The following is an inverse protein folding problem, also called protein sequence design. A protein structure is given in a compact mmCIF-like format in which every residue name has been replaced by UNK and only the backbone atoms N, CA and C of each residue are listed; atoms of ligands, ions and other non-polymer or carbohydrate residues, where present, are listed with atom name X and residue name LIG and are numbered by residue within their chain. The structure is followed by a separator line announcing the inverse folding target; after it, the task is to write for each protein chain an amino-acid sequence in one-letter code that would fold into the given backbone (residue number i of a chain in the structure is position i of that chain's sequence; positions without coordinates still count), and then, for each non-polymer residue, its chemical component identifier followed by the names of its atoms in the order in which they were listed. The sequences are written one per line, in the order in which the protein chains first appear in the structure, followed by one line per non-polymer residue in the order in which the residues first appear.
data_IF_524305715251
#
_entry.id   IF_524305715251
#
_cell.length_a   1.000
_cell.length_b   1.000
_cell.length_c   1.000
_cell.angle_alpha   90.00
_cell.angle_beta   90.00
_cell.angle_gamma   90.00
#
_symmetry.space_group_name_H-M   'P 1'
#
loop_
_entity.id
_entity.type
_entity.pdbx_description
1 polymer ?
#
# COMPACT_ATOMS: atom_id res chain seq x y z
N UNK A 1 -46.22 25.88 -70.78
CA UNK A 1 -45.71 27.14 -70.05
C UNK A 1 -45.57 27.00 -68.48
N UNK A 2 -44.62 26.35 -68.08
CA UNK A 2 -44.03 26.42 -66.49
C UNK A 2 -44.13 27.71 -65.93
N UNK A 3 -45.08 28.07 -64.84
CA UNK A 3 -45.22 29.07 -64.27
C UNK A 3 -44.09 28.91 -62.93
N UNK A 4 -43.05 30.36 -63.14
CA UNK A 4 -41.95 30.61 -62.48
C UNK A 4 -42.51 31.89 -61.36
N UNK A 5 -43.14 30.68 -60.68
CA UNK A 5 -43.68 31.84 -59.44
C UNK A 5 -42.10 32.26 -58.39
N UNK A 6 -41.04 32.04 -58.32
CA UNK A 6 -40.25 32.22 -57.34
C UNK A 6 -39.36 33.50 -57.84
N UNK A 7 -39.50 34.31 -59.84
CA UNK A 7 -39.09 34.98 -59.25
C UNK A 7 -39.04 36.49 -58.79
N UNK A 8 -40.41 36.30 -58.84
CA UNK A 8 -41.40 37.38 -57.85
C UNK A 8 -40.71 37.58 -56.51
N UNK A 9 -39.91 36.62 -56.16
CA UNK A 9 -39.47 36.64 -54.38
C UNK A 9 -37.42 37.13 -54.31
N UNK A 10 -37.86 37.49 -55.77
CA UNK A 10 -35.97 38.39 -56.08
C UNK A 10 -35.79 39.69 -55.34
N UNK A 11 -35.09 39.54 -54.72
CA UNK A 11 -35.11 41.12 -53.71
C UNK A 11 -35.54 40.99 -52.70
N UNK A 12 -36.61 40.13 -52.03
CA UNK A 12 -36.94 39.92 -51.09
C UNK A 12 -36.25 39.25 -49.89
N UNK A 13 -36.80 39.51 -48.71
CA UNK A 13 -35.96 38.40 -47.58
C UNK A 13 -37.00 37.80 -47.57
N UNK A 14 -36.29 36.80 -47.46
CA UNK A 14 -37.20 35.27 -47.58
C UNK A 14 -36.72 34.10 -46.26
N UNK A 15 -37.80 33.65 -45.79
CA UNK A 15 -37.64 32.01 -44.72
C UNK A 15 -37.61 31.28 -45.60
N UNK A 16 -36.75 30.31 -46.05
CA UNK A 16 -36.41 28.91 -47.01
C UNK A 16 -36.40 27.94 -46.38
N UNK A 17 -37.31 26.97 -46.57
CA UNK A 17 -37.41 26.00 -45.58
C UNK A 17 -36.72 24.57 -46.18
N UNK A 18 -35.87 23.97 -46.58
CA UNK A 18 -35.08 23.08 -47.48
C UNK A 18 -35.05 21.67 -46.14
N UNK A 19 -35.13 20.64 -46.95
CA UNK A 19 -34.68 19.29 -46.58
C UNK A 19 -34.06 18.32 -47.51
N UNK A 20 -32.54 17.69 -47.09
CA UNK A 20 -31.69 17.11 -48.54
C UNK A 20 -32.19 15.71 -48.18
N UNK A 21 -32.01 15.07 -49.19
CA UNK A 21 -32.38 13.62 -49.56
C UNK A 21 -31.62 12.54 -48.35
N UNK A 22 -32.19 11.89 -47.39
CA UNK A 22 -31.73 12.02 -46.13
C UNK A 22 -31.45 12.69 -45.02
N UNK A 23 -32.22 13.51 -44.85
CA UNK A 23 -32.04 13.89 -43.55
C UNK A 23 -33.61 13.95 -43.10
N UNK A 24 -33.77 13.51 -41.81
CA UNK A 24 -34.84 13.57 -40.86
C UNK A 24 -35.72 14.84 -40.74
N UNK A 25 -34.89 15.80 -40.75
CA UNK A 25 -35.22 17.03 -40.40
C UNK A 25 -35.10 18.35 -41.44
N UNK A 26 -36.05 19.57 -41.83
CA UNK A 26 -36.24 20.47 -42.56
C UNK A 26 -35.28 21.64 -42.03
N UNK A 27 -34.39 22.22 -42.40
CA UNK A 27 -33.35 23.07 -42.04
C UNK A 27 -33.96 24.17 -42.56
N UNK A 28 -34.58 25.61 -41.92
CA UNK A 28 -34.47 26.75 -42.21
C UNK A 28 -33.28 27.67 -42.10
N UNK A 29 -33.07 28.32 -43.51
CA UNK A 29 -32.17 29.33 -44.10
C UNK A 29 -33.14 30.47 -44.43
N UNK A 30 -32.54 31.98 -43.78
CA UNK A 30 -33.04 33.29 -43.68
C UNK A 30 -32.13 33.95 -44.53
N UNK A 31 -32.39 34.57 -45.79
CA UNK A 31 -31.67 35.67 -46.24
C UNK A 31 -32.36 36.28 -47.22
N UNK A 32 -31.70 36.93 -48.12
CA UNK A 32 -32.29 37.87 -49.76
C UNK A 32 -32.45 37.14 -50.10
N UNK A 33 -33.22 36.45 -51.43
CA UNK A 33 -32.72 35.64 -52.26
C UNK A 33 -32.42 36.75 -53.63
N UNK A 34 -31.38 36.51 -54.08
CA UNK A 34 -30.46 37.47 -54.83
C UNK A 34 -30.67 37.06 -56.28
N UNK A 35 -30.90 35.36 -56.34
CA UNK A 35 -31.17 35.18 -58.53
C UNK A 35 -31.71 33.61 -57.63
N UNK A 36 -32.47 33.24 -59.17
CA UNK A 36 -33.30 32.20 -59.24
C UNK A 36 -33.02 31.39 -60.46
N UNK A 37 -31.75 30.26 -60.74
CA UNK A 37 -31.32 29.48 -61.85
C UNK A 37 -31.82 28.74 -62.05
N UNK A 38 -33.26 28.51 -63.18
CA UNK A 38 -33.75 27.70 -63.17
C UNK A 38 -33.27 26.35 -64.17
N UNK A 39 -31.71 26.61 -64.95
CA UNK A 39 -31.25 25.68 -66.30
C UNK A 39 -30.68 24.88 -64.77
N UNK A 40 -29.69 25.89 -63.99
CA UNK A 40 -29.14 24.86 -62.91
C UNK A 40 -29.56 24.06 -61.84
N UNK A 41 -30.76 24.64 -61.29
CA UNK A 41 -31.61 24.12 -60.50
C UNK A 41 -30.95 24.96 -58.79
N UNK A 42 -30.60 26.11 -58.75
CA UNK A 42 -30.52 26.46 -57.61
C UNK A 42 -30.96 27.63 -57.47
N UNK A 43 -31.06 28.27 -56.02
CA UNK A 43 -31.17 29.75 -55.93
C UNK A 43 -30.06 30.39 -54.72
N UNK A 44 -29.74 31.49 -55.28
CA UNK A 44 -28.72 32.40 -54.09
C UNK A 44 -29.40 33.39 -53.54
N UNK A 45 -29.13 32.86 -51.84
CA UNK A 45 -29.79 33.65 -51.06
C UNK A 45 -28.52 34.22 -50.38
N UNK A 46 -28.41 35.29 -50.35
CA UNK A 46 -27.77 36.22 -49.13
C UNK A 46 -28.53 36.12 -47.61
N UNK A 47 -27.47 35.32 -47.06
CA UNK A 47 -27.48 35.65 -45.56
C UNK A 47 -26.60 36.43 -44.41
N UNK A 48 -27.16 36.45 -43.29
CA UNK A 48 -25.95 37.31 -42.51
C UNK A 48 -24.44 36.73 -42.61
N UNK A 49 -24.21 34.84 -42.79
CA UNK A 49 -23.17 34.27 -43.19
C UNK A 49 -22.90 34.65 -44.28
N UNK A 50 -23.14 35.18 -45.47
CA UNK A 50 -22.71 35.61 -46.52
C UNK A 50 -23.76 34.55 -48.11
N UNK A 51 -23.31 34.94 -48.90
CA UNK A 51 -23.80 34.32 -50.11
C UNK A 51 -24.13 32.70 -50.39
N UNK A 52 -25.20 32.44 -50.10
CA UNK A 52 -25.28 30.22 -50.04
C UNK A 52 -26.20 30.24 -51.58
N UNK A 53 -25.86 29.22 -51.95
CA UNK A 53 -26.85 28.71 -52.65
C UNK A 53 -27.82 27.56 -52.13
N UNK A 54 -28.77 27.16 -52.58
CA UNK A 54 -29.62 26.12 -52.52
C UNK A 54 -30.22 25.83 -53.36
N UNK A 55 -30.17 24.08 -53.50
CA UNK A 55 -30.82 23.42 -54.78
C UNK A 55 -32.51 23.88 -54.52
N UNK A 56 -33.25 24.11 -55.60
CA UNK A 56 -34.34 24.19 -56.22
C UNK A 56 -35.31 22.86 -55.23
N UNK A 57 -34.61 21.24 -55.39
CA UNK A 57 -35.33 20.43 -55.18
C UNK A 57 -35.38 20.09 -53.74
N UNK A 58 -34.16 20.78 -53.05
CA UNK A 58 -34.26 20.44 -51.43
C UNK A 58 -35.03 21.23 -50.98
N UNK A 59 -35.99 22.51 -51.37
CA UNK A 59 -36.82 23.38 -51.42
C UNK A 59 -37.96 22.76 -50.49
N UNK A 60 -38.54 22.92 -49.76
CA UNK A 60 -39.81 22.28 -49.06
C UNK A 60 -41.21 23.71 -49.10
N UNK A 61 -40.32 24.61 -48.71
CA UNK A 61 -41.40 25.77 -48.84
C UNK A 61 -40.14 27.16 -48.60
N UNK A 62 -40.73 28.11 -49.30
CA UNK A 62 -40.32 29.29 -49.37
C UNK A 62 -41.26 30.87 -48.89
N UNK A 63 -41.43 31.67 -47.84
CA UNK A 63 -41.91 32.60 -47.43
C UNK A 63 -41.22 34.00 -47.85
N UNK A 64 -41.76 35.00 -48.04
CA UNK A 64 -41.48 35.95 -47.66
C UNK A 64 -41.49 36.68 -46.33
N UNK A 65 -40.70 37.14 -45.14
CA UNK A 65 -40.66 37.65 -44.16
C UNK A 65 -39.76 38.93 -43.58
N UNK A 66 -39.99 39.58 -42.78
CA UNK A 66 -39.17 40.57 -42.54
C UNK A 66 -38.15 40.43 -42.10
N UNK A 67 -36.92 41.02 -42.35
CA UNK A 67 -35.83 41.10 -41.24
C UNK A 67 -35.90 41.73 -40.12
N UNK A 68 -35.57 40.90 -38.75
CA UNK A 68 -35.55 41.22 -37.41
C UNK A 68 -34.25 42.06 -37.06
N UNK A 69 -34.42 43.06 -36.94
CA UNK A 69 -33.15 44.18 -37.03
C UNK A 69 -32.30 43.91 -35.45
N UNK A 70 -31.74 42.78 -34.97
CA UNK A 70 -31.03 42.57 -33.91
C UNK A 70 -30.30 43.66 -33.53
N UNK A 71 -30.82 45.08 -32.51
CA UNK A 71 -29.96 45.67 -32.03
C UNK A 71 -28.51 45.25 -31.46
N UNK A 72 -27.53 45.26 -32.00
CA UNK A 72 -26.10 44.82 -31.16
C UNK A 72 -26.23 46.19 -29.86
N UNK A 73 -26.81 45.87 -28.94
CA UNK A 73 -26.43 46.68 -27.73
C UNK A 73 -24.59 46.97 -27.73
N UNK A 74 -24.24 48.25 -28.15
CA UNK A 74 -22.66 48.32 -27.34
C UNK A 74 -22.50 48.50 -25.64
N UNK A 75 -21.72 48.24 -25.82
CA UNK A 75 -21.01 48.08 -24.24
C UNK A 75 -20.53 49.44 -23.99
N UNK A 76 -21.04 50.28 -23.13
CA UNK A 76 -20.38 51.74 -22.74
C UNK A 76 -18.99 51.44 -22.23
N UNK A 77 -18.18 52.33 -22.58
CA UNK A 77 -16.42 52.07 -21.90
C UNK A 77 -16.53 52.08 -20.73
N UNK A 78 -17.37 52.63 -19.90
CA UNK A 78 -17.31 52.50 -18.58
C UNK A 78 -17.96 51.18 -17.59
N UNK A 79 -19.02 50.82 -18.30
CA UNK A 79 -19.10 49.61 -18.37
C UNK A 79 -18.00 47.98 -18.48
N UNK A 80 -17.12 48.45 -19.68
CA UNK A 80 -15.83 47.93 -19.69
C UNK A 80 -14.57 47.78 -18.18
N UNK A 81 -14.39 49.19 -17.85
CA UNK A 81 -13.59 49.36 -16.84
C UNK A 81 -14.20 48.88 -15.91
N UNK A 82 -15.73 48.74 -15.12
CA UNK A 82 -15.98 47.79 -14.47
C UNK A 82 -16.44 46.44 -14.13
N UNK A 83 -16.12 45.80 -15.58
CA UNK A 83 -15.68 44.39 -15.97
C UNK A 83 -14.78 44.13 -15.82
N UNK A 84 -13.80 45.14 -16.13
CA UNK A 84 -12.56 45.05 -15.91
C UNK A 84 -11.53 44.55 -14.31
N UNK A 85 -12.36 45.55 -13.47
CA UNK A 85 -11.96 45.41 -12.21
C UNK A 85 -12.91 44.33 -11.74
N UNK A 86 -14.06 44.26 -12.31
CA UNK A 86 -14.53 42.59 -11.56
C UNK A 86 -13.82 41.18 -11.77
N UNK A 87 -13.06 41.20 -12.81
CA UNK A 87 -12.36 40.24 -13.29
C UNK A 87 -11.10 40.06 -12.97
N UNK A 88 -9.92 41.11 -12.46
CA UNK A 88 -9.46 41.22 -11.20
C UNK A 88 -9.76 40.71 -10.03
N UNK A 89 -10.78 41.07 -9.39
CA UNK A 89 -11.19 40.38 -7.99
C UNK A 89 -11.19 39.16 -8.20
N UNK A 90 -11.87 38.49 -9.07
CA UNK A 90 -12.08 37.22 -9.29
C UNK A 90 -10.64 36.22 -9.89
N UNK A 91 -10.26 37.17 -10.61
CA UNK A 91 -8.59 36.29 -10.63
C UNK A 91 -8.23 36.22 -9.67
N UNK A 92 -7.55 37.58 -8.58
CA UNK A 92 -6.75 37.55 -7.17
C UNK A 92 -7.67 36.02 -6.56
N UNK A 93 -9.43 35.91 -6.11
CA UNK A 93 -9.67 34.90 -5.87
C UNK A 93 -10.01 33.59 -5.61
N UNK A 94 -9.48 33.67 -7.26
CA UNK A 94 -9.24 31.88 -8.26
C UNK A 94 -7.97 31.68 -7.37
N UNK A 95 -6.88 32.73 -7.82
CA UNK A 95 -5.52 32.18 -7.10
C UNK A 95 -5.42 31.84 -5.23
N UNK A 96 -5.83 32.96 -4.65
CA UNK A 96 -6.02 32.22 -3.47
C UNK A 96 -6.37 30.96 -2.94
N UNK A 97 -7.76 30.53 -3.77
CA UNK A 97 -8.34 29.21 -3.59
C UNK A 97 -7.63 28.29 -4.18
N UNK A 98 -7.25 28.44 -5.14
CA UNK A 98 -5.87 27.65 -5.67
C UNK A 98 -4.98 27.05 -4.89
N UNK A 99 -4.17 27.90 -4.29
CA UNK A 99 -3.23 27.94 -3.01
C UNK A 99 -3.31 27.20 -2.02
N UNK A 100 -4.93 26.97 -1.54
CA UNK A 100 -5.23 26.44 -0.38
C UNK A 100 -5.42 25.04 -0.94
N UNK A 101 -5.98 24.78 -1.85
CA UNK A 101 -6.35 23.57 -2.24
C UNK A 101 -5.03 22.55 -2.31
N UNK A 102 -3.64 23.38 -3.15
CA UNK A 102 -2.61 22.87 -3.39
C UNK A 102 -2.25 22.53 -1.88
N UNK A 103 -2.11 23.50 -1.50
CA UNK A 103 -1.67 22.75 -0.13
C UNK A 103 -2.10 21.69 0.85
N UNK A 104 -3.60 21.71 0.64
CA UNK A 104 -3.65 20.40 1.18
C UNK A 104 -3.34 18.97 0.34
N UNK A 105 -3.50 19.20 -0.58
CA UNK A 105 -3.06 17.78 -1.84
C UNK A 105 -1.82 17.76 -1.72
N UNK A 106 -0.72 18.62 -1.50
CA UNK A 106 0.69 18.30 -0.56
C UNK A 106 0.72 17.90 0.47
N UNK A 107 -0.15 18.24 1.69
CA UNK A 107 0.24 17.99 2.84
C UNK A 107 -0.70 16.82 2.86
N UNK A 108 -1.48 16.55 2.32
CA UNK A 108 -2.63 14.82 1.70
C UNK A 108 -1.43 13.73 1.11
N UNK A 109 -0.63 13.91 -0.03
CA UNK A 109 0.18 13.36 -0.80
C UNK A 109 1.72 12.99 0.48
N UNK A 110 2.40 14.07 1.09
CA UNK A 110 3.25 13.71 1.88
C UNK A 110 2.81 12.85 2.88
N UNK A 111 1.80 12.87 4.08
CA UNK A 111 1.11 11.81 4.77
C UNK A 111 1.36 10.68 4.43
N UNK A 112 0.49 10.34 3.07
CA UNK A 112 0.52 9.10 2.21
C UNK A 112 1.96 8.22 2.31
N UNK A 113 2.91 9.67 1.55
CA UNK A 113 3.96 8.45 1.66
C UNK A 113 4.86 8.48 2.02
N UNK A 114 4.96 9.26 3.50
CA UNK A 114 5.15 8.73 4.49
C UNK A 114 4.78 7.69 5.24
N UNK A 115 3.75 7.26 5.00
CA UNK A 115 2.81 5.89 6.03
C UNK A 115 3.55 5.12 4.98
N UNK A 116 3.01 5.18 3.30
CA UNK A 116 3.81 4.38 2.52
C UNK A 116 4.81 3.57 2.77
N UNK A 117 5.70 4.85 2.94
CA UNK A 117 7.16 4.14 3.53
C UNK A 117 7.31 3.48 4.79
N UNK A 118 6.94 3.98 5.55
CA UNK A 118 6.79 3.61 7.09
C UNK A 118 6.07 2.13 6.90
N UNK A 119 4.68 1.49 6.71
CA UNK A 119 4.29 0.63 6.29
C UNK A 119 5.12 -0.51 5.22
N UNK A 120 5.50 0.19 4.28
CA UNK A 120 6.84 -0.56 3.44
C UNK A 120 8.63 -1.40 4.04
N UNK A 121 8.49 -0.52 4.79
CA UNK A 121 9.47 -0.45 5.99
C UNK A 121 9.30 -1.76 7.14
N UNK A 122 8.33 -1.46 7.27
CA UNK A 122 7.52 -2.61 8.78
C UNK A 122 7.50 -3.82 7.79
N UNK A 123 7.29 -3.88 6.68
CA UNK A 123 6.58 -5.08 5.99
C UNK A 123 7.82 -5.90 5.50
N UNK A 124 8.96 -4.71 4.73
CA UNK A 124 10.20 -5.35 4.46
C UNK A 124 10.60 -6.10 5.76
N UNK A 125 10.78 -5.63 6.74
CA UNK A 125 11.30 -6.18 8.06
C UNK A 125 10.46 -7.22 8.60
N UNK A 126 9.22 -7.24 8.31
CA UNK A 126 8.60 -8.30 9.10
C UNK A 126 8.94 -9.50 8.07
N UNK A 127 9.31 -9.16 6.68
CA UNK A 127 8.85 -10.35 5.57
C UNK A 127 10.83 -10.94 5.58
N UNK A 128 11.15 -10.24 5.57
CA UNK A 128 13.07 -10.83 5.73
C UNK A 128 13.43 -10.97 6.75
N UNK A 129 13.11 -10.36 8.10
CA UNK A 129 13.42 -10.88 9.12
C UNK A 129 13.29 -12.02 9.85
N UNK A 130 13.64 -12.67 10.84
CA UNK A 130 13.49 -14.39 11.42
C UNK A 130 14.57 -14.69 12.07
N UNK A 131 13.94 -15.67 12.88
CA UNK A 131 14.96 -16.63 13.21
C UNK A 131 15.11 -18.03 12.82
N UNK A 132 16.36 -18.96 12.88
CA UNK A 132 16.26 -20.17 12.60
C UNK A 132 16.65 -20.74 14.10
N UNK A 133 16.34 -22.06 14.71
CA UNK A 133 17.16 -22.73 15.34
C UNK A 133 18.16 -23.82 14.48
N UNK A 134 19.53 -23.62 14.82
CA UNK A 134 20.29 -24.22 14.36
C UNK A 134 20.33 -25.96 14.82
N UNK A 135 20.18 -26.47 16.00
CA UNK A 135 19.96 -27.04 17.00
C UNK A 135 19.48 -27.64 18.53
N UNK A 136 19.32 -28.65 18.99
CA UNK A 136 18.45 -28.72 20.45
C UNK A 136 19.45 -29.81 21.12
N UNK A 137 20.18 -29.37 22.38
CA UNK A 137 21.03 -30.44 22.71
C UNK A 137 20.24 -30.73 24.24
N UNK A 138 19.87 -31.51 24.21
CA UNK A 138 19.56 -31.59 25.99
C UNK A 138 21.23 -32.00 27.48
N UNK A 139 20.43 -31.80 28.53
CA UNK A 139 21.67 -32.70 29.58
C UNK A 139 20.97 -33.42 30.40
N UNK A 140 21.38 -34.29 30.91
CA UNK A 140 20.58 -34.94 31.44
C UNK A 140 20.85 -34.34 33.28
N UNK A 141 20.30 -35.30 34.25
CA UNK A 141 20.23 -35.59 35.49
C UNK A 141 21.42 -36.58 35.52
N UNK A 142 21.99 -36.67 37.17
CA UNK A 142 23.57 -37.18 37.14
C UNK A 142 22.77 -38.93 37.00
N UNK A 143 21.71 -39.10 37.29
CA UNK A 143 20.98 -40.52 36.93
C UNK A 143 21.01 -41.15 35.82
N UNK A 144 20.72 -39.81 35.03
CA UNK A 144 20.65 -40.12 33.17
C UNK A 144 19.36 -40.53 33.12
N UNK A 145 18.47 -40.62 33.85
CA UNK A 145 16.98 -40.50 33.37
C UNK A 145 15.85 -39.90 33.08
N UNK A 146 16.28 -38.69 32.91
CA UNK A 146 15.80 -37.34 31.91
C UNK A 146 16.86 -36.48 31.94
N UNK A 147 16.00 -35.80 30.84
CA UNK A 147 16.95 -34.27 30.74
C UNK A 147 16.59 -33.04 31.31
N UNK A 148 16.84 -32.56 31.87
CA UNK A 148 16.76 -31.41 32.78
C UNK A 148 17.31 -30.18 32.41
N UNK A 149 18.02 -29.52 31.43
CA UNK A 149 18.16 -28.57 30.71
C UNK A 149 18.20 -28.61 29.58
N UNK A 150 17.86 -27.83 28.53
CA UNK A 150 17.84 -27.78 27.28
C UNK A 150 18.68 -26.81 26.68
N UNK A 151 19.45 -26.81 25.65
CA UNK A 151 20.15 -25.80 24.84
C UNK A 151 19.71 -25.58 23.66
N UNK A 152 19.22 -24.77 23.27
CA UNK A 152 18.48 -24.61 21.90
C UNK A 152 19.81 -23.26 21.19
N UNK A 153 19.90 -23.97 20.05
CA UNK A 153 21.73 -23.20 19.24
C UNK A 153 20.17 -21.88 18.30
N UNK A 154 20.58 -20.90 18.23
CA UNK A 154 19.76 -19.97 17.29
C UNK A 154 21.13 -18.90 16.87
N UNK A 155 20.02 -18.81 15.38
CA UNK A 155 20.56 -18.03 14.30
C UNK A 155 20.02 -17.17 13.55
N UNK A 156 19.74 -16.04 13.44
CA UNK A 156 19.02 -15.20 12.90
C UNK A 156 18.98 -15.32 11.01
N UNK A 157 18.16 -15.36 10.34
CA UNK A 157 17.80 -16.08 8.85
C UNK A 157 18.40 -15.01 8.04
N UNK A 158 19.35 -15.29 7.20
CA UNK A 158 20.08 -14.63 6.25
C UNK A 158 19.48 -13.42 5.68
N UNK A 159 19.43 -11.81 5.75
CA UNK A 159 19.48 -10.81 5.61
C UNK A 159 18.10 -9.99 6.29
N UNK A 160 18.48 -11.05 7.67
CA UNK A 160 17.32 -10.11 9.22
C UNK A 160 18.09 -9.13 9.34
N UNK A 161 17.41 -8.14 10.02
CA UNK A 161 17.35 -7.43 10.39
C UNK A 161 17.69 -7.54 12.59
N UNK A 162 18.19 -6.77 12.70
CA UNK A 162 18.55 -7.22 14.36
C UNK A 162 17.44 -7.72 15.10
N UNK A 163 17.63 -8.42 15.40
CA UNK A 163 15.99 -9.12 16.47
C UNK A 163 16.59 -8.86 17.69
N UNK A 164 15.28 -8.35 18.56
CA UNK A 164 15.60 -8.33 19.73
C UNK A 164 15.19 -9.21 20.66
N UNK A 165 16.14 -10.12 21.43
CA UNK A 165 15.68 -11.14 22.60
C UNK A 165 15.12 -11.23 23.49
N UNK A 166 15.34 -9.79 24.07
CA UNK A 166 13.87 -9.34 25.48
C UNK A 166 12.60 -9.80 24.85
N UNK A 167 12.31 -8.98 23.85
CA UNK A 167 10.75 -9.09 22.98
C UNK A 167 10.43 -10.29 22.43
N UNK A 168 11.24 -11.76 22.30
CA UNK A 168 11.47 -13.00 22.04
C UNK A 168 10.96 -13.53 23.00
N UNK A 169 9.75 -14.78 22.74
CA UNK A 169 9.00 -15.04 23.43
C UNK A 169 9.26 -16.88 23.02
N UNK A 170 9.19 -17.51 23.83
CA UNK A 170 9.66 -18.94 23.23
C UNK A 170 8.27 -19.93 24.54
N UNK A 171 7.61 -20.36 23.39
CA UNK A 171 6.35 -21.57 23.30
C UNK A 171 7.12 -22.86 23.71
N UNK A 172 6.36 -23.76 24.10
CA UNK A 172 6.95 -25.17 24.26
C UNK A 172 5.72 -25.74 24.93
N UNK A 173 5.64 -26.97 24.61
CA UNK A 173 4.55 -28.02 24.42
C UNK A 173 5.01 -29.46 24.59
N UNK A 174 4.34 -29.74 25.75
CA UNK A 174 4.46 -31.53 25.80
C UNK A 174 3.15 -31.44 26.66
N UNK A 175 2.62 -31.59 27.98
CA UNK A 175 1.66 -31.51 28.35
C UNK A 175 1.36 -30.55 28.86
N UNK A 176 1.64 -29.56 28.74
CA UNK A 176 0.97 -28.09 29.25
C UNK A 176 1.57 -27.57 28.13
N UNK A 177 1.16 -26.08 27.90
CA UNK A 177 1.74 -25.17 26.89
C UNK A 177 2.32 -23.87 27.91
N UNK A 178 3.95 -24.09 27.99
CA UNK A 178 4.43 -22.98 28.58
C UNK A 178 4.92 -22.00 27.61
N UNK A 179 4.76 -20.81 28.50
CA UNK A 179 5.72 -19.72 27.36
C UNK A 179 6.60 -19.15 28.35
N UNK A 180 7.86 -19.02 27.73
CA UNK A 180 8.67 -18.23 28.47
C UNK A 180 9.76 -16.72 27.98
N UNK A 181 10.08 -16.25 28.51
CA UNK A 181 10.74 -15.21 28.43
C UNK A 181 11.94 -15.16 28.68
N UNK A 182 12.60 -14.10 27.96
CA UNK A 182 14.29 -13.45 28.47
C UNK A 182 14.19 -13.01 29.53
N UNK A 183 15.51 -13.90 30.64
CA UNK A 183 15.63 -13.36 32.17
C UNK A 183 17.18 -12.59 31.86
N UNK A 184 17.15 -11.24 31.95
CA UNK A 184 18.34 -10.06 31.94
C UNK A 184 19.14 -10.77 32.53
N UNK A 185 18.74 -11.26 33.82
CA UNK A 185 19.63 -11.32 34.84
C UNK A 185 21.01 -12.74 34.08
N UNK A 186 20.51 -13.72 33.77
CA UNK A 186 20.78 -14.88 32.98
C UNK A 186 21.61 -14.68 31.71
N UNK A 187 22.82 -13.75 31.17
CA UNK A 187 23.12 -13.60 30.35
C UNK A 187 24.72 -13.82 30.76
N UNK A 188 25.24 -14.51 29.38
CA UNK A 188 26.90 -14.80 29.27
C UNK A 188 27.18 -14.60 27.88
N UNK A 189 28.61 -14.08 27.78
CA UNK A 189 29.14 -14.04 26.72
C UNK A 189 30.12 -14.71 26.69
N UNK A 190 31.05 -15.48 27.75
CA UNK A 190 32.23 -16.88 27.64
C UNK A 190 31.19 -17.43 28.33
N UNK A 191 31.42 -18.87 27.63
CA UNK A 191 31.40 -20.11 27.77
C UNK A 191 32.66 -20.60 29.14
N UNK A 192 31.80 -20.79 30.16
CA UNK A 192 32.68 -21.73 31.18
C UNK A 192 33.28 -22.40 31.27
N UNK A 193 34.26 -22.68 31.75
CA UNK A 193 35.56 -23.92 31.34
C UNK A 193 34.90 -25.82 31.89
N UNK A 194 33.99 -25.48 32.76
CA UNK A 194 32.93 -26.32 32.53
C UNK A 194 31.95 -27.04 31.82
N UNK A 195 31.42 -26.37 30.92
CA UNK A 195 30.54 -26.31 29.89
C UNK A 195 29.32 -25.33 29.46
N UNK A 196 28.90 -25.14 28.67
CA UNK A 196 27.62 -24.62 28.41
C UNK A 196 26.24 -25.05 29.14
N UNK A 197 26.44 -25.70 29.71
CA UNK A 197 25.07 -26.29 31.11
C UNK A 197 25.36 -25.36 32.48
N UNK A 198 26.61 -25.06 32.80
CA UNK A 198 27.33 -24.35 34.16
C UNK A 198 27.36 -23.00 33.62
N UNK A 199 27.18 -22.75 32.73
CA UNK A 199 27.63 -21.57 32.23
C UNK A 199 26.85 -20.28 32.69
N UNK A 200 25.66 -20.35 32.99
CA UNK A 200 24.74 -19.67 33.51
C UNK A 200 24.21 -20.41 35.06
N UNK A 201 24.27 -19.44 35.66
CA UNK A 201 23.21 -19.50 36.78
C UNK A 201 22.10 -20.07 37.19
N UNK A 202 22.19 -21.09 37.76
CA UNK A 202 20.76 -22.71 37.43
C UNK A 202 19.82 -21.85 38.32
N UNK A 203 19.85 -21.00 39.06
CA UNK A 203 18.75 -21.05 40.37
C UNK A 203 18.17 -19.58 39.73
N UNK A 204 17.95 -19.07 38.89
CA UNK A 204 17.69 -18.10 37.91
C UNK A 204 16.90 -18.21 36.56
N UNK A 205 16.94 -19.62 36.53
CA UNK A 205 16.12 -20.32 35.44
C UNK A 205 14.95 -20.55 35.97
N UNK A 206 13.15 -20.03 36.14
CA UNK A 206 12.52 -20.36 36.55
C UNK A 206 11.62 -20.94 35.15
N UNK A 207 10.25 -21.43 35.78
CA UNK A 207 9.40 -21.89 34.82
C UNK A 207 8.80 -20.84 33.63
N UNK A 208 8.63 -19.74 33.68
CA UNK A 208 8.84 -18.62 32.58
C UNK A 208 10.00 -18.10 31.83
N UNK A 209 10.65 -18.33 32.30
CA UNK A 209 12.17 -17.48 32.07
C UNK A 209 13.61 -18.28 31.17
N UNK A 210 13.85 -17.73 30.41
CA UNK A 210 14.75 -18.78 29.47
C UNK A 210 16.41 -17.81 29.87
N UNK A 211 17.75 -18.06 29.85
CA UNK A 211 18.83 -17.52 29.51
C UNK A 211 19.64 -17.75 28.35
N UNK A 212 20.10 -16.93 27.98
CA UNK A 212 20.77 -16.75 26.93
C UNK A 212 22.19 -16.65 26.81
N UNK A 213 23.13 -17.44 26.15
CA UNK A 213 24.79 -17.71 26.17
C UNK A 213 25.08 -16.96 24.89
N UNK A 214 25.85 -16.33 24.45
CA UNK A 214 26.54 -15.63 22.93
C UNK A 214 27.57 -16.23 22.96
N UNK A 215 27.32 -16.97 21.54
CA UNK A 215 28.64 -17.91 21.51
C UNK A 215 29.74 -17.05 20.35
N UNK A 216 28.75 -16.38 19.67
CA UNK A 216 29.36 -15.84 18.46
C UNK A 216 28.81 -14.15 18.08
N UNK A 217 29.79 -13.17 19.30
CA UNK A 217 29.42 -11.96 18.99
C UNK A 217 30.25 -11.00 19.25
N UNK A 218 30.54 -10.60 18.01
CA UNK A 218 31.76 -9.64 17.59
C UNK A 218 31.39 -8.12 18.27
N UNK A 219 30.36 -7.68 18.49
CA UNK A 219 30.17 -6.47 18.99
C UNK A 219 29.78 -6.41 20.51
N UNK A 220 29.05 -7.15 21.10
CA UNK A 220 28.35 -7.57 22.32
C UNK A 220 27.02 -7.29 22.31
N UNK A 221 26.66 -7.37 21.15
CA UNK A 221 25.30 -6.89 21.02
C UNK A 221 24.18 -7.50 21.90
N UNK A 222 24.57 -8.52 21.95
CA UNK A 222 23.39 -9.90 22.76
C UNK A 222 23.70 -9.25 24.24
N UNK A 223 24.83 -8.80 24.90
CA UNK A 223 25.04 -8.69 26.23
C UNK A 223 24.58 -7.12 26.60
N UNK A 224 24.60 -5.89 25.69
CA UNK A 224 24.39 -4.60 25.79
C UNK A 224 22.71 -4.08 26.03
N UNK A 225 22.77 -4.90 24.20
CA UNK A 225 21.26 -4.30 23.91
C UNK A 225 20.02 -5.70 23.58
N UNK A 226 20.47 -6.60 24.04
CA UNK A 226 19.83 -8.24 23.34
C UNK A 226 19.54 -8.21 22.27
N UNK A 227 20.46 -7.10 21.40
CA UNK A 227 19.95 -7.26 19.96
C UNK A 227 21.04 -8.59 19.25
N UNK A 228 20.27 -9.49 18.65
CA UNK A 228 20.96 -10.06 17.90
C UNK A 228 21.23 -10.29 16.05
N UNK A 229 22.33 -9.86 15.75
CA UNK A 229 22.07 -9.34 14.12
C UNK A 229 22.58 -10.53 13.76
N UNK A 230 22.95 -10.18 12.18
CA UNK A 230 22.90 -11.33 10.97
C UNK A 230 23.83 -12.24 11.44
N UNK A 231 25.24 -11.59 11.61
CA UNK A 231 26.53 -12.49 11.45
C UNK A 231 26.13 -13.38 13.15
N UNK A 232 25.40 -13.35 14.24
CA UNK A 232 25.72 -13.88 15.57
C UNK A 232 25.09 -14.89 15.69
N UNK A 233 25.50 -15.60 16.84
CA UNK A 233 24.91 -17.14 17.21
C UNK A 233 24.60 -16.80 18.95
N UNK A 234 23.54 -17.50 19.06
CA UNK A 234 23.47 -17.27 20.78
C UNK A 234 22.93 -18.64 21.20
N UNK A 235 22.48 -19.45 22.37
CA UNK A 235 22.05 -20.59 22.75
C UNK A 235 21.42 -19.93 23.54
N UNK A 236 20.32 -20.48 23.62
CA UNK A 236 18.94 -20.40 24.53
C UNK A 236 19.00 -21.56 25.63
N UNK A 237 18.99 -21.45 26.69
CA UNK A 237 19.20 -22.39 28.37
C UNK A 237 17.78 -22.10 28.49
N UNK A 238 17.27 -23.47 28.60
CA UNK A 238 16.10 -23.58 29.67
C UNK A 238 16.01 -24.63 30.12
N UNK A 239 15.21 -24.23 31.80
CA UNK A 239 15.07 -25.34 32.74
C UNK A 239 14.30 -26.26 32.84
N UNK A 240 13.84 -27.24 32.10
CA UNK A 240 12.72 -27.89 31.83
C UNK A 240 12.26 -28.65 33.43
N UNK A 241 13.38 -29.07 34.45
CA UNK A 241 12.73 -29.47 35.32
C UNK A 241 11.56 -27.99 36.04
N UNK A 242 12.07 -27.22 36.26
CA UNK A 242 10.80 -25.99 36.30
C UNK A 242 9.81 -25.90 35.45
N UNK A 243 10.24 -25.37 34.56
CA UNK A 243 9.19 -25.38 33.18
C UNK A 243 8.09 -26.98 32.95
N UNK A 244 8.28 -27.98 33.23
CA UNK A 244 7.51 -29.08 33.07
C UNK A 244 7.19 -29.53 34.74
N UNK A 245 6.28 -28.94 35.15
CA UNK A 245 6.03 -29.19 37.01
C UNK A 245 5.55 -30.93 37.15
N UNK A 246 4.95 -31.18 35.79
CA UNK A 246 4.28 -32.75 36.11
C UNK A 246 5.38 -33.72 36.28
N UNK A 247 6.34 -33.78 34.96
CA UNK A 247 7.35 -34.69 34.65
C UNK A 247 8.99 -34.14 35.25
N UNK A 248 8.82 -33.00 35.39
CA UNK A 248 10.15 -32.06 36.49
C UNK A 248 11.44 -32.72 35.24
N UNK A 249 11.02 -32.73 34.06
CA UNK A 249 12.26 -33.18 33.05
C UNK A 249 11.58 -33.91 31.45
N UNK A 250 12.21 -34.15 30.64
CA UNK A 250 12.02 -34.72 29.49
C UNK A 250 12.45 -35.91 29.60
N UNK A 251 11.32 -37.28 29.46
CA UNK A 251 11.65 -38.43 30.10
C UNK A 251 12.52 -39.31 28.21
N UNK A 252 12.53 -40.32 28.16
CA UNK A 252 13.39 -41.24 27.54
C UNK A 252 12.05 -41.26 26.64
N UNK A 253 11.61 -40.81 25.40
CA UNK A 253 10.61 -41.28 24.43
C UNK A 253 9.76 -39.73 23.65
N UNK A 254 9.67 -39.29 25.08
CA UNK A 254 9.08 -38.07 24.76
C UNK A 254 9.62 -37.30 23.62
N UNK A 255 8.12 -36.67 23.27
CA UNK A 255 8.78 -35.37 22.02
C UNK A 255 7.95 -34.47 22.49
N UNK A 256 9.27 -32.85 22.56
CA UNK A 256 8.66 -31.79 22.87
C UNK A 256 8.74 -30.94 22.03
N UNK A 257 7.59 -30.53 21.45
CA UNK A 257 7.78 -29.43 20.21
C UNK A 257 7.63 -27.94 20.85
N UNK A 258 8.71 -27.37 20.03
CA UNK A 258 8.90 -25.61 20.39
C UNK A 258 9.00 -24.71 19.54
N UNK A 259 8.56 -23.39 20.30
CA UNK A 259 8.33 -22.34 18.88
C UNK A 259 8.98 -21.22 19.42
N UNK A 260 10.11 -20.62 18.76
CA UNK A 260 10.29 -19.38 19.22
C UNK A 260 10.16 -18.17 18.41
N UNK A 261 9.48 -17.24 18.79
CA UNK A 261 8.42 -16.27 18.21
C UNK A 261 9.21 -14.89 18.23
N UNK A 262 10.39 -14.11 17.60
CA UNK A 262 10.34 -12.53 17.74
C UNK A 262 8.84 -11.50 17.50
N UNK A 263 9.96 -10.36 17.99
CA UNK A 263 8.55 -9.00 17.86
C UNK A 263 8.49 -8.93 16.43
N UNK A 264 9.53 -9.69 15.69
CA UNK A 264 8.82 -9.33 14.14
C UNK A 264 9.72 -10.18 13.50
N UNK A 265 9.14 -10.80 12.49
CA UNK A 265 9.52 -11.92 11.19
C UNK A 265 9.45 -13.28 11.92
N UNK A 266 9.88 -14.02 10.77
CA UNK A 266 9.27 -15.40 10.92
C UNK A 266 9.86 -16.44 12.17
N UNK A 267 9.08 -16.86 12.80
CA UNK A 267 9.46 -17.66 14.19
C UNK A 267 10.40 -19.08 13.51
N UNK A 268 11.56 -18.69 14.49
CA UNK A 268 11.71 -20.41 14.77
C UNK A 268 11.58 -21.88 15.40
N UNK A 269 11.20 -22.78 14.51
CA UNK A 269 10.18 -23.77 15.04
C UNK A 269 11.52 -25.18 15.43
N UNK A 270 11.32 -25.76 16.25
CA UNK A 270 12.01 -27.22 16.75
C UNK A 270 11.28 -28.33 17.32
N UNK A 271 11.62 -29.83 17.11
CA UNK A 271 10.83 -30.45 17.74
C UNK A 271 12.00 -31.30 17.95
N UNK A 272 12.47 -31.43 19.47
CA UNK A 272 13.35 -32.37 20.53
C UNK A 272 12.37 -33.65 21.08
N UNK A 273 13.13 -34.43 20.43
CA UNK A 273 12.75 -35.65 20.96
C UNK A 273 13.98 -36.54 21.89
N UNK A 274 13.25 -37.29 22.92
CA UNK A 274 14.44 -37.70 23.59
C UNK A 274 14.44 -38.98 23.52
N UNK A 275 16.12 -39.59 23.27
CA UNK A 275 16.34 -41.32 22.97
C UNK A 275 15.78 -41.93 24.29
N UNK A 276 16.01 -43.31 23.87
CA UNK A 276 14.77 -44.36 24.69
C UNK A 276 15.52 -44.50 25.78
N UNK A 277 17.28 -44.35 25.96
CA UNK A 277 18.44 -44.54 27.10
C UNK A 277 19.54 -42.99 26.71
N UNK A 278 19.56 -42.84 27.86
CA UNK A 278 20.28 -42.18 27.79
C UNK A 278 22.21 -42.70 28.00
N UNK A 279 22.80 -42.57 27.61
CA UNK A 279 24.65 -43.05 27.37
C UNK A 279 24.91 -41.77 28.10
N UNK A 280 25.04 -40.66 27.67
CA UNK A 280 26.13 -39.74 28.09
C UNK A 280 25.22 -38.49 28.70
N UNK A 281 25.80 -37.94 29.35
CA UNK A 281 24.82 -36.66 29.97
C UNK A 281 24.69 -35.22 29.39
N UNK A 282 25.24 -35.30 27.93
CA UNK A 282 24.70 -34.40 26.81
C UNK A 282 24.40 -35.55 26.26
N UNK A 283 22.96 -35.04 25.23
CA UNK A 283 22.40 -35.98 24.47
C UNK A 283 21.86 -34.84 23.16
N UNK A 284 22.04 -35.11 21.94
CA UNK A 284 21.62 -34.40 20.83
C UNK A 284 19.92 -34.89 20.44
N UNK A 285 18.80 -33.60 20.25
CA UNK A 285 17.57 -34.14 20.47
C UNK A 285 16.93 -33.61 19.45
#
# INVERSE_FOLDING_TARGET
MTKRYMERLVGKYCKIVTKEPGEERANVVTGVLEDVDYKDGFILVDSNQGLGCLRIDTIIAIKPGNKHRVEKKTLKEDDQAAVGIGTLIIFIAMVLVAAVAASVIIQTAENLQQRAYAVGKQTIRDVSSGLRVIGVTGYTDTNKTKVEYLAIAISPRAGSLDIDLNRTLLYMKLDNFSVLSLNLSSKASVVDGSGIFHTLNQSKLNATNYGVIAIHDRDNSIMKTNGISATDQAILIVNLTAVLNTTKGLRPGEVLEGTLVPDFGGSGIFVAQAPMAFKYRVCDL
#
